data_IF_613643976248
#
_entry.id   IF_613643976248
#
_cell.length_a   1.000
_cell.length_b   1.000
_cell.length_c   1.000
_cell.angle_alpha   90.00
_cell.angle_beta   90.00
_cell.angle_gamma   90.00
#
_symmetry.space_group_name_H-M   'P 1'
#
loop_
_entity.id
_entity.type
_entity.pdbx_description
1 polymer ?
#
# COMPACT_ATOMS: atom_id res chain seq x y z
N UNK A 1 9.77 43.31 -51.08
CA UNK A 1 10.00 41.93 -50.77
C UNK A 1 9.59 42.17 -48.93
N UNK A 2 8.60 41.83 -48.65
CA UNK A 2 8.12 41.16 -46.84
C UNK A 2 8.55 40.21 -46.83
N UNK A 3 9.53 39.62 -45.73
CA UNK A 3 9.61 38.52 -45.43
C UNK A 3 8.37 38.31 -43.97
N UNK A 4 7.95 36.98 -44.49
CA UNK A 4 6.89 36.56 -43.30
C UNK A 4 7.21 35.28 -42.64
N UNK A 5 8.27 35.54 -41.34
CA UNK A 5 8.84 34.93 -40.30
C UNK A 5 7.97 33.99 -40.04
N UNK A 6 7.61 32.55 -39.59
CA UNK A 6 6.49 31.88 -40.03
C UNK A 6 7.08 31.14 -38.11
N UNK A 7 7.10 31.88 -37.08
CA UNK A 7 7.14 31.02 -35.78
C UNK A 7 6.19 29.70 -35.74
N UNK A 8 7.31 28.79 -35.79
CA UNK A 8 7.24 27.12 -35.46
C UNK A 8 6.77 27.24 -33.94
N UNK A 9 5.51 26.75 -32.96
CA UNK A 9 5.23 27.16 -32.04
C UNK A 9 5.31 25.92 -31.84
N UNK A 10 6.46 25.21 -31.31
CA UNK A 10 7.06 23.87 -30.57
C UNK A 10 5.66 23.72 -29.54
N UNK A 11 4.53 22.92 -29.06
CA UNK A 11 3.73 22.77 -28.62
C UNK A 11 4.34 21.49 -27.29
N UNK A 12 5.37 21.82 -26.17
CA UNK A 12 6.32 20.75 -25.60
C UNK A 12 4.84 19.76 -24.66
N UNK A 13 4.88 18.51 -25.22
CA UNK A 13 3.96 17.58 -24.34
C UNK A 13 4.55 18.00 -23.02
N UNK A 14 3.06 18.57 -21.94
CA UNK A 14 2.98 19.11 -20.74
C UNK A 14 3.11 17.51 -19.64
N UNK A 15 3.68 16.90 -19.87
CA UNK A 15 3.84 15.55 -18.76
C UNK A 15 2.93 16.07 -17.74
N UNK A 16 1.91 15.56 -17.47
CA UNK A 16 0.96 15.82 -16.15
C UNK A 16 1.41 14.91 -14.94
N UNK A 17 2.53 14.89 -14.05
CA UNK A 17 2.98 14.58 -12.78
C UNK A 17 2.36 13.81 -12.38
N UNK A 18 2.04 12.31 -12.94
CA UNK A 18 1.07 11.60 -12.39
C UNK A 18 0.97 11.94 -10.29
N UNK A 19 -0.26 12.25 -10.11
CA UNK A 19 -0.82 12.57 -8.66
C UNK A 19 -0.21 11.15 -7.71
N UNK A 20 0.42 11.48 -6.95
CA UNK A 20 1.01 10.13 -6.41
C UNK A 20 -0.68 8.89 -5.11
N UNK A 21 0.13 7.96 -5.42
CA UNK A 21 -1.20 7.25 -4.98
C UNK A 21 -1.21 7.34 -3.52
N UNK A 22 -2.01 7.74 -2.76
CA UNK A 22 -2.43 7.80 -1.34
C UNK A 22 -3.39 6.99 -0.71
N UNK A 23 -3.17 5.84 0.16
CA UNK A 23 -4.27 4.83 1.01
C UNK A 23 -4.94 5.86 2.13
N UNK A 24 -6.22 6.09 2.01
CA UNK A 24 -6.93 6.82 3.02
C UNK A 24 -7.39 5.48 3.61
N UNK A 25 -7.11 5.09 5.11
CA UNK A 25 -7.41 3.88 5.87
C UNK A 25 -8.33 4.70 7.04
N UNK A 26 -9.34 4.05 6.92
CA UNK A 26 -10.36 4.63 7.99
C UNK A 26 -10.95 3.28 9.27
N UNK A 27 -10.57 3.67 10.39
CA UNK A 27 -10.26 3.15 11.62
C UNK A 27 -11.18 3.22 12.47
N UNK A 28 -11.51 2.36 13.51
CA UNK A 28 -12.20 3.12 15.00
C UNK A 28 -11.97 3.74 15.26
N UNK A 29 -10.62 4.19 15.54
CA UNK A 29 -10.31 5.46 15.72
C UNK A 29 -9.86 7.19 15.34
N UNK A 30 -10.17 6.45 13.65
CA UNK A 30 -10.40 7.76 12.87
C UNK A 30 -9.85 7.74 11.36
N UNK A 31 -9.82 8.55 10.59
CA UNK A 31 -9.04 8.32 9.08
C UNK A 31 -7.45 9.49 9.44
N UNK A 32 -6.53 8.20 8.22
CA UNK A 32 -5.31 8.53 8.53
C UNK A 32 -5.05 8.34 6.78
N UNK A 33 -4.24 9.12 6.33
CA UNK A 33 -3.47 9.10 4.75
C UNK A 33 -2.57 8.76 4.57
N UNK A 34 -1.93 8.00 3.67
CA UNK A 34 -0.58 7.31 3.96
C UNK A 34 -0.47 7.78 2.14
N UNK A 35 0.96 8.01 1.77
CA UNK A 35 1.08 8.40 0.44
C UNK A 35 2.44 6.91 0.40
N UNK A 36 2.02 6.04 -1.17
CA UNK A 36 2.31 5.19 -1.59
C UNK A 36 3.58 5.24 -2.04
N UNK A 37 4.71 4.79 -1.81
CA UNK A 37 5.90 4.84 -2.68
C UNK A 37 6.39 3.37 -3.90
N UNK A 38 5.37 3.82 -4.86
CA UNK A 38 5.43 3.17 -5.90
C UNK A 38 6.53 3.06 -7.14
N UNK A 39 7.48 4.09 -6.50
CA UNK A 39 8.70 4.26 -7.66
C UNK A 39 9.49 3.02 -6.47
N UNK A 40 10.02 3.29 -5.53
CA UNK A 40 10.36 2.50 -4.87
C UNK A 40 10.38 0.76 -4.09
N UNK A 41 9.28 0.63 -4.30
CA UNK A 41 8.45 -0.80 -3.91
C UNK A 41 6.83 -0.86 -4.85
N UNK A 42 7.86 -0.89 -6.08
CA UNK A 42 6.31 -0.97 -7.11
C UNK A 42 5.49 -2.50 -6.77
N UNK A 43 6.15 -3.39 -6.53
CA UNK A 43 5.12 -4.80 -6.27
C UNK A 43 5.04 -4.72 -5.06
N UNK A 44 4.88 -4.51 -4.17
CA UNK A 44 4.35 -3.96 -2.77
C UNK A 44 3.19 -2.95 -2.90
N UNK A 45 3.34 -2.34 -3.20
CA UNK A 45 2.16 -0.84 -3.68
C UNK A 45 1.33 -1.89 -4.20
N UNK A 46 1.27 -2.32 -5.54
CA UNK A 46 0.59 -3.16 -6.40
C UNK A 46 0.09 -3.80 -5.96
N UNK A 47 0.56 -4.72 -5.01
CA UNK A 47 -0.33 -5.60 -3.90
C UNK A 47 -1.25 -4.97 -2.74
N UNK A 48 -0.59 -4.14 -2.12
CA UNK A 48 -1.44 -3.24 -1.11
C UNK A 48 -2.45 -2.73 -2.05
N UNK A 49 -2.37 -2.09 -3.19
CA UNK A 49 -3.32 -1.13 -3.30
C UNK A 49 -4.41 -2.02 -4.66
N UNK A 50 -3.72 -3.59 -4.72
CA UNK A 50 -5.26 -4.30 -5.33
C UNK A 50 -6.10 -4.82 -4.53
N UNK A 51 -5.67 -5.38 -3.15
CA UNK A 51 -5.81 -6.04 -2.18
C UNK A 51 -6.53 -4.78 -1.59
N UNK A 52 -6.84 -3.75 -1.17
CA UNK A 52 -7.46 -2.32 -1.03
C UNK A 52 -8.76 -2.28 -2.02
N UNK A 53 -8.54 -2.23 -3.28
CA UNK A 53 -9.21 -1.72 -4.35
C UNK A 53 -10.50 -3.40 -3.89
N UNK A 54 -10.34 -4.57 -4.07
CA UNK A 54 -10.78 -5.49 -3.63
C UNK A 54 -11.63 -5.88 -2.33
N UNK A 55 -11.42 -4.66 -1.68
CA UNK A 55 -11.42 -4.71 -0.31
C UNK A 55 -11.47 -5.62 1.10
N UNK A 56 -10.33 -6.59 0.53
CA UNK A 56 -9.67 -7.13 1.18
C UNK A 56 -9.38 -7.11 3.05
N UNK A 57 -9.10 -5.80 2.84
CA UNK A 57 -8.82 -5.19 4.07
C UNK A 57 -9.97 -4.95 4.74
N UNK A 58 -11.53 -4.61 4.42
CA UNK A 58 -12.44 -4.24 5.06
C UNK A 58 -12.73 -5.10 6.27
N UNK A 59 -12.61 -4.25 7.53
CA UNK A 59 -13.24 -5.10 8.71
C UNK A 59 -12.49 -5.91 9.18
N UNK A 60 -10.78 -6.07 9.07
CA UNK A 60 -9.74 -7.06 9.14
C UNK A 60 -9.52 -5.95 10.36
N UNK A 61 -8.94 -6.50 11.62
CA UNK A 61 -8.30 -6.04 12.85
C UNK A 61 -6.80 -5.80 12.72
N UNK A 62 -6.32 -4.54 13.87
CA UNK A 62 -5.28 -4.50 14.11
C UNK A 62 -5.21 -5.92 14.91
N UNK A 63 -4.74 -6.98 15.21
CA UNK A 63 -4.30 -7.73 15.57
C UNK A 63 -3.25 -8.03 16.62
N UNK A 64 -2.16 -6.85 16.35
CA UNK A 64 -0.98 -6.93 17.41
C UNK A 64 -0.68 -5.46 17.24
N UNK A 65 -0.45 -4.80 18.10
CA UNK A 65 -0.22 -3.30 18.85
C UNK A 65 0.37 -3.64 19.79
N UNK A 66 1.85 -2.93 19.91
CA UNK A 66 3.15 -2.94 20.73
C UNK A 66 3.12 -1.14 21.00
N UNK A 67 2.39 -0.76 21.76
CA UNK A 67 3.04 0.38 22.19
C UNK A 67 4.58 0.91 22.16
N UNK A 68 5.08 2.10 21.50
CA UNK A 68 6.22 2.63 21.55
C UNK A 68 6.94 1.76 19.84
N UNK A 69 6.06 0.96 19.26
CA UNK A 69 6.97 0.13 18.11
C UNK A 69 6.13 0.12 17.17
N UNK A 70 4.85 -0.73 17.37
CA UNK A 70 4.01 -0.62 15.91
C UNK A 70 2.48 -0.99 16.10
N UNK A 71 1.59 -0.84 15.17
CA UNK A 71 0.04 -1.22 14.80
C UNK A 71 0.20 -2.28 13.68
N UNK A 72 -0.15 -3.71 14.13
CA UNK A 72 0.22 -4.50 12.71
C UNK A 72 -1.42 -5.39 12.67
N UNK A 73 -2.05 -5.37 11.23
CA UNK A 73 -3.07 -5.49 10.76
C UNK A 73 -2.58 -6.33 9.11
N UNK A 74 -4.18 -5.94 8.72
CA UNK A 74 -4.05 -7.04 7.35
C UNK A 74 -3.90 -8.32 7.28
N UNK A 75 -4.26 -9.39 8.52
CA UNK A 75 -4.31 -10.44 8.58
C UNK A 75 -5.60 -10.98 8.88
N UNK A 76 -6.31 -11.77 7.76
CA UNK A 76 -7.90 -12.06 7.71
C UNK A 76 -8.60 -12.89 8.92
N UNK A 77 -6.72 -13.67 9.51
CA UNK A 77 -7.29 -14.88 10.43
C UNK A 77 -6.88 -14.18 12.31
N UNK A 78 -6.79 -12.74 11.95
CA UNK A 78 -5.72 -12.13 13.24
C UNK A 78 -5.80 -12.51 14.54
N UNK A 79 -4.60 -13.53 14.17
CA UNK A 79 -3.90 -14.68 14.73
C UNK A 79 -2.73 -14.47 14.08
N UNK A 80 -1.98 -13.59 13.28
CA UNK A 80 -0.33 -13.44 12.93
C UNK A 80 -0.18 -14.39 11.77
N UNK A 81 -0.96 -15.29 11.36
CA UNK A 81 -0.77 -16.34 10.63
C UNK A 81 -1.50 -16.52 9.10
N UNK A 82 -3.05 -15.53 8.87
CA UNK A 82 -3.28 -15.42 7.91
C UNK A 82 -2.52 -14.77 6.65
N UNK A 83 -3.43 -14.50 5.57
CA UNK A 83 -2.80 -13.50 4.50
C UNK A 83 -3.78 -13.77 3.17
N UNK A 84 -3.12 -13.36 1.90
CA UNK A 84 -3.79 -13.55 0.96
C UNK A 84 -3.77 -14.89 -0.24
N UNK A 85 -3.24 -15.78 0.70
CA UNK A 85 -3.22 -17.32 -0.21
C UNK A 85 -1.83 -17.25 -1.30
N UNK A 86 -1.15 -15.84 -1.31
CA UNK A 86 -0.07 -15.91 -1.41
C UNK A 86 1.29 -15.32 -1.09
N UNK A 87 2.47 -15.19 -1.76
CA UNK A 87 3.74 -14.72 -0.68
C UNK A 87 4.85 -13.99 -1.79
N UNK A 88 5.08 -12.95 -1.60
CA UNK A 88 6.29 -12.66 -2.43
C UNK A 88 7.53 -11.77 -2.09
N UNK A 89 8.16 -11.58 -2.74
CA UNK A 89 9.70 -11.26 -2.40
C UNK A 89 9.63 -9.75 -2.03
N UNK A 90 10.07 -9.21 -0.76
CA UNK A 90 10.00 -7.78 0.14
C UNK A 90 10.91 -7.34 -1.21
N UNK A 91 10.93 -5.85 -0.83
CA UNK A 91 11.91 -4.26 -1.87
C UNK A 91 11.87 -3.65 -0.45
N UNK A 92 13.34 -3.80 -0.32
CA UNK A 92 13.77 -3.40 0.99
C UNK A 92 14.91 -2.04 1.16
N UNK A 93 14.47 -1.53 0.31
CA UNK A 93 15.13 -0.09 -0.25
C UNK A 93 15.35 0.82 0.74
N UNK A 94 13.82 0.93 0.99
CA UNK A 94 13.38 2.17 2.37
C UNK A 94 13.77 1.85 3.58
N UNK A 95 13.86 3.18 4.50
CA UNK A 95 13.54 2.55 5.85
C UNK A 95 13.63 2.90 6.57
N UNK A 96 13.18 2.49 8.34
CA UNK A 96 12.22 2.84 9.09
C UNK A 96 12.36 3.62 10.18
N UNK A 97 12.99 5.18 9.24
CA UNK A 97 13.73 6.47 9.56
C UNK A 97 13.01 7.07 10.76
N UNK A 98 11.47 7.08 10.60
CA UNK A 98 11.11 7.71 11.29
C UNK A 98 9.53 7.01 12.14
N UNK A 99 8.66 8.12 12.36
CA UNK A 99 6.83 7.65 13.05
C UNK A 99 6.44 7.48 11.52
N UNK A 100 5.43 6.41 11.88
CA UNK A 100 3.79 6.66 10.81
C UNK A 100 4.37 6.08 9.15
N UNK A 101 5.68 5.32 9.08
CA UNK A 101 6.14 4.25 7.98
C UNK A 101 5.35 3.29 8.26
N UNK A 102 4.93 2.97 7.08
CA UNK A 102 4.00 1.51 6.25
C UNK A 102 5.26 0.77 5.55
N UNK A 103 4.87 -0.41 6.35
CA UNK A 103 5.76 -1.58 6.24
C UNK A 103 5.14 -3.06 6.02
N UNK A 104 5.66 -4.16 5.27
CA UNK A 104 4.99 -5.50 5.29
C UNK A 104 5.55 -6.31 6.53
N UNK A 105 4.62 -6.49 7.17
CA UNK A 105 4.96 -8.04 7.98
C UNK A 105 5.16 -9.17 7.02
N UNK A 106 6.52 -9.62 7.41
CA UNK A 106 6.91 -11.09 7.12
C UNK A 106 7.11 -12.34 8.10
N UNK A 107 7.49 -13.63 7.54
CA UNK A 107 8.07 -14.42 8.19
C UNK A 107 9.66 -15.28 8.18
N UNK A 108 10.53 -13.71 7.13
CA UNK A 108 11.35 -14.24 6.84
C UNK A 108 11.60 -13.47 4.77
N UNK A 109 12.72 -13.97 4.30
CA UNK A 109 12.61 -13.46 3.25
C UNK A 109 11.66 -13.96 2.23
N UNK A 110 10.79 -13.41 0.99
CA UNK A 110 10.25 -13.71 0.15
C UNK A 110 8.68 -14.26 0.58
N UNK A 111 8.47 -13.66 2.21
CA UNK A 111 7.15 -14.28 2.61
C UNK A 111 6.07 -12.90 2.90
N UNK A 112 6.31 -12.01 1.82
CA UNK A 112 5.73 -10.69 2.13
C UNK A 112 4.17 -10.88 1.49
N UNK A 113 3.01 -10.68 1.85
CA UNK A 113 1.62 -10.96 2.06
C UNK A 113 0.48 -9.50 1.62
N UNK A 114 -0.35 -9.82 2.93
CA UNK A 114 -1.44 -9.30 3.07
C UNK A 114 -0.92 -8.14 4.14
N UNK A 115 -0.21 -8.53 5.40
CA UNK A 115 -0.63 -8.36 6.46
C UNK A 115 0.95 -7.31 6.33
N UNK A 116 0.59 -6.18 6.64
CA UNK A 116 1.33 -4.66 7.17
C UNK A 116 1.45 -4.15 8.50
N UNK A 117 2.30 -2.90 9.12
CA UNK A 117 2.14 -2.40 9.95
C UNK A 117 2.55 -0.88 9.92
N UNK A 118 2.44 -0.16 10.89
CA UNK A 118 2.29 1.25 10.97
C UNK A 118 3.30 1.68 12.46
N UNK A 119 4.41 2.15 11.79
CA UNK A 119 5.31 2.00 13.28
C UNK A 119 5.23 3.36 13.88
N UNK A 120 5.08 3.25 15.32
CA UNK A 120 5.00 4.32 16.18
C UNK A 120 6.11 5.32 16.56
N UNK A 121 7.40 4.67 16.24
CA UNK A 121 8.59 5.93 16.28
C UNK A 121 9.18 4.95 14.84
N UNK A 122 10.40 5.71 14.89
CA UNK A 122 11.69 5.27 13.92
C UNK A 122 12.11 3.69 14.39
N UNK A 123 12.13 2.19 13.67
CA UNK A 123 12.67 1.54 13.97
C UNK A 123 14.02 0.64 13.14
N UNK A 124 15.11 1.30 13.27
CA UNK A 124 15.69 1.04 11.93
C UNK A 124 16.66 -0.68 12.23
N UNK A 125 16.08 -1.09 13.19
CA UNK A 125 16.18 -2.83 12.86
C UNK A 125 15.75 -3.45 12.52
N UNK A 126 14.73 -2.85 12.19
CA UNK A 126 13.43 -3.67 10.94
C UNK A 126 14.42 -3.38 9.42
N UNK A 127 14.90 -2.48 8.83
CA UNK A 127 15.47 -2.20 7.65
C UNK A 127 16.65 -3.60 6.76
N UNK A 128 16.15 -3.41 5.50
CA UNK A 128 16.95 -4.41 4.69
C UNK A 128 15.82 -6.09 5.17
N UNK A 129 15.17 -5.77 6.49
CA UNK A 129 14.04 -7.24 6.66
C UNK A 129 12.88 -7.32 6.24
N UNK A 130 12.16 -5.89 6.44
CA UNK A 130 10.56 -5.67 5.97
C UNK A 130 10.51 -4.53 4.90
N UNK A 131 9.98 -4.80 4.20
CA UNK A 131 9.58 -3.82 2.77
C UNK A 131 8.95 -3.03 3.20
N UNK A 132 9.32 -1.54 3.19
CA UNK A 132 8.69 0.00 3.64
C UNK A 132 8.26 0.25 2.67
N UNK A 133 7.17 0.57 2.02
CA UNK A 133 6.18 0.77 1.34
C UNK A 133 5.18 1.90 0.96
N UNK A 134 5.30 2.77 2.05
CA UNK A 134 4.27 4.29 1.97
C UNK A 134 4.81 4.81 3.70
N UNK A 135 4.20 5.78 3.81
CA UNK A 135 4.53 6.47 5.04
C UNK A 135 2.95 7.46 5.17
N UNK A 136 2.86 7.61 6.72
CA UNK A 136 1.45 8.52 7.02
C UNK A 136 1.49 9.69 6.76
N UNK A 137 1.01 10.51 6.11
CA UNK A 137 1.22 12.14 5.60
C UNK A 137 -0.04 12.64 6.63
N UNK A 138 -1.40 12.28 6.78
CA UNK A 138 -2.21 13.22 7.65
C UNK A 138 -2.23 11.72 9.04
N UNK A 139 -3.01 12.41 9.44
CA UNK A 139 -3.50 11.77 10.77
C UNK A 139 -2.66 11.06 11.62
N UNK A 140 -1.29 11.36 11.82
CA UNK A 140 -0.39 10.58 12.41
C UNK A 140 -0.65 9.98 13.88
N UNK A 141 -1.30 11.09 14.15
CA UNK A 141 -1.76 11.12 16.10
C UNK A 141 -3.02 9.61 16.25
N UNK A 142 -3.53 9.58 15.37
CA UNK A 142 -4.38 8.41 15.01
C UNK A 142 -3.59 7.17 15.42
N UNK A 143 -2.66 6.75 14.16
CA UNK A 143 -1.64 6.01 14.69
C UNK A 143 -1.42 5.40 15.93
N UNK A 144 -1.16 6.17 16.97
CA UNK A 144 -0.76 6.40 18.83
C UNK A 144 -1.83 5.55 19.17
N UNK A 145 -2.86 5.89 18.51
CA UNK A 145 -4.87 5.83 19.40
C UNK A 145 -5.31 4.75 19.11
N UNK A 146 -4.50 3.79 17.96
CA UNK A 146 -4.82 2.19 17.55
C UNK A 146 -4.46 1.41 18.54
N UNK A 147 -5.21 0.20 19.16
CA UNK A 147 -5.53 -0.53 20.11
C UNK A 147 -5.66 -1.94 19.50
N UNK A 148 -5.55 -3.05 19.97
CA UNK A 148 -5.38 -4.61 19.51
C UNK A 148 -6.81 -4.70 20.17
N UNK A 149 -7.21 -5.30 18.45
CA UNK A 149 -8.94 -5.20 17.83
C UNK A 149 -9.81 -4.46 17.22
N UNK A 150 -9.26 -3.38 17.24
CA UNK A 150 -9.34 -2.10 16.82
C UNK A 150 -9.67 -2.27 15.01
N UNK A 151 -10.62 -2.07 14.14
CA UNK A 151 -10.46 -2.64 13.14
C UNK A 151 -10.32 -1.52 12.08
N UNK A 152 -9.93 -1.81 10.75
CA UNK A 152 -9.73 -1.19 9.44
C UNK A 152 -11.54 -1.49 8.94
N UNK A 153 -11.84 -0.64 8.83
CA UNK A 153 -13.55 0.21 8.62
C UNK A 153 -13.33 -0.10 7.01
N UNK A 154 -12.48 0.35 6.40
CA UNK A 154 -12.07 0.50 4.88
C UNK A 154 -10.94 0.89 4.49
N UNK A 155 -10.36 0.43 3.27
CA UNK A 155 -8.76 1.20 2.84
C UNK A 155 -9.48 1.77 1.27
N UNK A 156 -9.24 2.85 1.02
CA UNK A 156 -9.49 2.88 -0.64
C UNK A 156 -8.29 3.42 -0.85
N UNK A 157 -8.42 4.25 -2.22
CA UNK A 157 -6.92 4.74 -3.10
C UNK A 157 -7.48 5.82 -3.92
N UNK A 158 -6.74 6.96 -3.04
CA UNK A 158 -6.95 8.07 -4.24
C UNK A 158 -5.50 8.30 -4.92
N UNK A 159 -5.59 8.81 -6.42
CA UNK A 159 -4.88 8.45 -7.74
C UNK A 159 -5.05 7.89 -8.44
N UNK A 160 -4.42 7.27 -9.64
CA UNK A 160 -4.54 6.12 -10.73
C UNK A 160 -3.53 4.99 -10.27
N UNK A 161 -3.83 3.90 -10.11
CA UNK A 161 -3.14 2.88 -10.17
C UNK A 161 -2.71 2.12 -11.60
N UNK A 162 -3.44 2.97 -12.61
CA UNK A 162 -3.35 2.22 -13.60
C UNK A 162 -2.25 1.96 -14.48
N UNK A 163 -0.71 2.75 -14.50
CA UNK A 163 0.53 3.03 -14.98
C UNK A 163 1.25 1.76 -14.01
N UNK A 164 1.14 1.82 -12.55
CA UNK A 164 1.58 0.55 -11.51
C UNK A 164 0.90 -0.95 -11.85
N UNK A 165 -0.26 -0.80 -12.80
CA UNK A 165 -0.92 -2.38 -12.80
C UNK A 165 -0.63 -2.36 -13.83
N UNK A 166 -0.55 -1.84 -14.95
CA UNK A 166 0.11 -1.99 -16.27
C UNK A 166 1.30 -2.73 -15.68
N UNK A 167 2.45 -2.35 -15.61
CA UNK A 167 3.61 -2.89 -15.34
C UNK A 167 3.58 -4.28 -14.36
N UNK A 168 2.57 -4.13 -13.51
CA UNK A 168 2.35 -5.75 -12.81
C UNK A 168 1.35 -6.64 -13.24
N UNK A 169 1.31 -6.48 -14.56
CA UNK A 169 0.10 -7.60 -14.88
C UNK A 169 0.30 -9.03 -14.83
N UNK A 170 0.62 -9.35 -15.41
CA UNK A 170 1.19 -10.57 -15.26
C UNK A 170 1.17 -11.22 -13.74
N UNK A 171 1.77 -10.40 -12.74
CA UNK A 171 1.70 -10.93 -11.10
C UNK A 171 0.48 -10.79 -10.40
N UNK A 172 0.02 -9.68 -10.99
CA UNK A 172 -1.88 -9.18 -10.56
C UNK A 172 -2.56 -10.29 -10.95
N UNK A 173 -2.78 -10.66 -12.52
CA UNK A 173 -3.58 -11.79 -12.82
C UNK A 173 -3.30 -13.01 -12.12
N UNK A 174 -2.21 -13.62 -11.99
CA UNK A 174 -1.64 -14.66 -11.14
C UNK A 174 -2.07 -14.41 -9.32
N UNK A 175 -2.17 -13.64 -8.62
CA UNK A 175 -2.33 -12.99 -7.19
C UNK A 175 -3.70 -13.05 -7.34
N UNK A 176 -4.68 -12.42 -8.33
CA UNK A 176 -6.45 -12.08 -8.47
C UNK A 176 -6.76 -13.67 -8.50
N UNK A 177 -6.32 -14.53 -9.38
CA UNK A 177 -6.86 -16.15 -9.56
C UNK A 177 -6.83 -16.85 -8.38
N UNK A 178 -5.59 -16.20 -7.28
CA UNK A 178 -5.78 -17.10 -5.41
C UNK A 178 -7.01 -16.09 -4.86
N UNK A 179 -7.05 -14.90 -4.81
CA UNK A 179 -7.70 -14.34 -3.96
C UNK A 179 -9.30 -14.80 -4.63
N UNK A 180 -9.64 -15.08 -5.77
CA UNK A 180 -10.75 -15.42 -6.28
C UNK A 180 -11.33 -16.75 -6.04
N UNK A 181 -10.56 -17.61 -6.12
CA UNK A 181 -10.71 -18.94 -5.51
C UNK A 181 -10.69 -18.45 -3.72
N UNK A 182 -9.38 -18.16 -3.33
CA UNK A 182 -9.71 -17.87 -1.29
C UNK A 182 -10.81 -17.02 -1.03
N UNK A 183 -11.20 -16.13 -1.46
CA UNK A 183 -12.26 -15.09 -1.35
C UNK A 183 -12.90 -14.87 -2.18
N UNK A 184 -13.87 -15.29 -2.35
CA UNK A 184 -15.16 -15.43 -3.23
C UNK A 184 -15.58 -13.87 -3.29
N UNK A 185 -15.95 -13.58 -2.11
CA UNK A 185 -16.82 -12.67 -2.19
C UNK A 185 -16.08 -10.71 -2.03
N UNK A 186 -14.74 -10.97 -2.28
CA UNK A 186 -14.03 -9.82 -2.51
C UNK A 186 -14.78 -9.00 -3.83
N UNK A 187 -14.60 -7.66 -4.21
CA UNK A 187 -14.83 -6.97 -5.23
C UNK A 187 -13.99 -7.09 -6.60
N UNK A 188 -14.67 -7.33 -7.69
CA UNK A 188 -13.98 -7.69 -8.98
C UNK A 188 -12.75 -6.93 -8.98
N UNK A 189 -11.66 -7.41 -9.19
CA UNK A 189 -10.23 -7.10 -9.94
C UNK A 189 -10.28 -5.74 -10.29
N UNK A 190 -9.73 -4.78 -10.37
CA UNK A 190 -9.57 -3.09 -11.25
C UNK A 190 -9.05 -3.65 -12.40
N UNK A 191 -9.34 -2.95 -13.53
CA UNK A 191 -8.76 -3.46 -14.92
C UNK A 191 -8.67 -1.95 -15.42
N UNK A 192 -7.29 -1.40 -15.95
CA UNK A 192 -6.76 -0.46 -16.34
C UNK A 192 -7.43 -0.30 -17.52
N UNK A 193 -7.73 1.28 -17.80
CA UNK A 193 -7.80 1.28 -19.48
C UNK A 193 -7.10 1.73 -20.12
#
# INVERSE_FOLDING_TARGET
MKRIALACLLLMPTFADAQPLVAVIETDRGVMKAELNDRAAPTTVANFVNLALRGFYDGLSFHRVERNFMAQGGDPRADGTGGPGYQFSGELLLKHNRQGVLSMANSGPGTDGSQFFITHLATPHLDGKHSVFGRVTEGLPIVLQIRRRDKIQRITVEGDPSELFRRRERQLAEWNAVLDQQFPDLRAAFLPK
#
